data_IF_816189083384
#
_entry.id   IF_816189083384
#
_cell.length_a   1.000
_cell.length_b   1.000
_cell.length_c   1.000
_cell.angle_alpha   90.00
_cell.angle_beta   90.00
_cell.angle_gamma   90.00
#
_symmetry.space_group_name_H-M   'P 1'
#
loop_
_entity.id
_entity.type
_entity.pdbx_description
1 polymer ?
#
# COMPACT_ATOMS: atom_id res chain seq x y z
N UNK A 1 -2.03 14.24 -21.85
CA UNK A 1 -1.86 12.78 -20.59
C UNK A 1 -2.79 12.16 -20.65
N UNK A 2 -3.67 10.99 -20.83
CA UNK A 2 -4.29 10.50 -20.49
C UNK A 2 -5.51 10.55 -19.13
N UNK A 3 -6.56 10.91 -19.21
CA UNK A 3 -7.73 11.28 -18.01
C UNK A 3 -7.82 9.80 -17.34
N UNK A 4 -7.75 8.82 -17.70
CA UNK A 4 -7.35 7.26 -17.09
C UNK A 4 -7.00 7.09 -16.19
N UNK A 5 -5.18 7.62 -16.64
CA UNK A 5 -4.04 7.27 -15.96
C UNK A 5 -3.88 8.48 -14.65
N UNK A 6 -4.00 9.53 -15.24
CA UNK A 6 -4.79 10.80 -13.87
C UNK A 6 -5.30 10.20 -12.98
N UNK A 7 -6.11 9.86 -13.57
CA UNK A 7 -7.49 9.26 -12.22
C UNK A 7 -6.59 7.91 -11.72
N UNK A 8 -6.22 7.00 -12.31
CA UNK A 8 -5.39 5.88 -11.85
C UNK A 8 -4.22 6.60 -10.49
N UNK A 9 -3.48 7.32 -10.73
CA UNK A 9 -2.87 7.97 -10.18
C UNK A 9 -3.06 8.29 -8.76
N UNK A 10 -3.64 9.16 -9.00
CA UNK A 10 -4.91 9.86 -8.11
C UNK A 10 -5.36 8.72 -6.86
N UNK A 11 -5.92 7.79 -7.28
CA UNK A 11 -6.51 7.00 -6.50
C UNK A 11 -5.35 5.82 -5.91
N UNK A 12 -4.45 5.71 -6.59
CA UNK A 12 -3.36 4.80 -6.09
C UNK A 12 -2.45 5.95 -4.87
N UNK A 13 -2.13 7.43 -5.24
CA UNK A 13 -1.67 7.90 -4.30
C UNK A 13 -2.58 8.24 -2.70
N UNK A 14 -4.08 8.18 -2.77
CA UNK A 14 -4.88 8.21 -1.96
C UNK A 14 -4.64 6.91 -1.20
N UNK A 15 -4.73 5.84 -1.78
CA UNK A 15 -4.43 4.73 -1.24
C UNK A 15 -3.21 4.33 -0.27
N UNK A 16 -2.57 4.74 -0.97
CA UNK A 16 -1.25 4.32 -0.31
C UNK A 16 -0.36 5.36 0.55
N UNK A 17 -1.36 6.89 0.81
CA UNK A 17 -1.29 7.46 1.89
C UNK A 17 -2.47 7.12 3.04
N UNK A 18 -3.49 6.35 2.55
CA UNK A 18 -4.58 6.19 3.82
C UNK A 18 -3.09 4.40 4.47
N UNK A 19 -2.70 3.81 3.82
CA UNK A 19 -2.00 3.07 4.48
C UNK A 19 -0.69 3.32 5.17
N UNK A 20 -0.03 4.38 4.80
CA UNK A 20 0.67 5.31 5.47
C UNK A 20 0.42 5.65 6.84
N UNK A 21 -0.81 6.08 6.91
CA UNK A 21 -1.11 6.59 8.21
C UNK A 21 -1.93 5.36 8.81
N UNK A 22 -1.69 4.19 8.71
CA UNK A 22 -2.64 3.43 9.89
C UNK A 22 -1.02 2.64 9.85
N UNK A 23 0.55 2.92 9.58
CA UNK A 23 1.52 2.96 10.24
C UNK A 23 2.14 3.96 11.69
N UNK A 24 1.92 2.99 12.56
CA UNK A 24 2.39 3.38 13.82
C UNK A 24 3.68 3.99 14.07
N UNK A 25 4.41 4.47 12.56
CA UNK A 25 5.46 4.24 12.72
C UNK A 25 6.07 5.76 11.56
N UNK A 26 5.69 6.77 12.09
CA UNK A 26 5.91 8.45 11.62
C UNK A 26 7.42 8.53 11.14
N UNK A 27 7.92 8.35 11.96
CA UNK A 27 9.37 8.42 11.48
C UNK A 27 10.40 7.79 10.19
N UNK A 28 9.62 6.27 9.73
CA UNK A 28 10.03 5.95 8.22
C UNK A 28 9.37 6.45 7.08
N UNK A 29 8.30 7.51 7.27
CA UNK A 29 7.49 8.20 6.40
C UNK A 29 8.25 8.60 5.44
N UNK A 30 9.32 9.19 5.76
CA UNK A 30 9.90 10.20 4.72
C UNK A 30 10.50 9.81 3.31
N UNK A 31 10.83 8.40 3.39
CA UNK A 31 11.22 7.98 2.21
C UNK A 31 9.93 7.72 1.54
N UNK A 32 9.20 6.87 1.66
CA UNK A 32 7.44 6.89 1.07
C UNK A 32 6.94 8.66 0.47
N UNK A 33 7.22 9.89 1.73
CA UNK A 33 6.57 10.65 0.72
C UNK A 33 7.17 11.18 -0.06
N UNK A 34 8.91 11.00 -0.39
CA UNK A 34 9.56 11.57 -1.59
C UNK A 34 9.25 10.64 -2.84
N UNK A 35 8.51 9.27 -2.75
CA UNK A 35 8.16 8.48 -3.87
C UNK A 35 7.05 9.18 -4.20
N UNK A 36 5.95 9.47 -3.42
CA UNK A 36 4.40 9.69 -3.83
C UNK A 36 4.99 11.36 -4.25
N UNK A 37 5.41 12.20 -4.02
CA UNK A 37 6.02 13.15 -5.03
C UNK A 37 6.40 13.21 -6.24
N UNK A 38 7.50 11.90 -6.43
CA UNK A 38 7.60 11.84 -7.75
C UNK A 38 7.28 10.73 -8.47
N UNK A 39 5.27 10.55 -8.52
CA UNK A 39 4.49 9.59 -8.62
C UNK A 39 5.16 8.15 -8.67
N UNK A 40 6.36 7.96 -8.17
CA UNK A 40 6.79 6.18 -8.07
C UNK A 40 6.24 5.21 -7.22
N UNK A 41 4.91 5.25 -7.50
CA UNK A 41 3.85 4.36 -6.61
C UNK A 41 4.52 3.20 -6.45
N UNK A 42 5.02 2.35 -7.59
CA UNK A 42 5.25 0.89 -7.70
C UNK A 42 6.45 0.69 -6.23
N UNK A 43 7.05 1.88 -6.08
CA UNK A 43 8.50 1.60 -5.12
C UNK A 43 7.78 2.47 -4.04
N UNK A 44 6.54 2.89 -3.88
CA UNK A 44 6.40 3.41 -2.85
C UNK A 44 5.49 2.50 -1.81
N UNK A 45 5.07 1.57 -2.68
CA UNK A 45 4.18 0.00 -2.79
C UNK A 45 5.18 -0.38 -1.41
N UNK A 46 6.14 -0.85 -2.65
CA UNK A 46 7.27 -2.22 -1.90
C UNK A 46 7.83 -1.52 -0.96
N UNK A 47 7.99 -0.23 -1.17
CA UNK A 47 8.41 0.59 0.61
C UNK A 47 7.62 0.31 1.80
N UNK A 48 6.39 0.90 1.56
CA UNK A 48 4.68 0.26 2.69
C UNK A 48 5.22 -1.36 2.69
N UNK A 49 4.89 -2.15 1.85
CA UNK A 49 5.28 -3.24 2.23
C UNK A 49 5.95 -4.14 3.16
N UNK A 50 7.48 -3.62 2.85
CA UNK A 50 8.30 -4.14 3.24
C UNK A 50 8.37 -3.04 5.23
N UNK A 51 7.97 -1.99 5.71
CA UNK A 51 7.50 -1.60 6.92
C UNK A 51 6.14 -2.64 7.18
N UNK A 52 5.44 -2.96 6.47
CA UNK A 52 4.44 -4.01 6.74
C UNK A 52 4.34 -5.17 7.49
N UNK A 53 5.73 -5.81 6.76
CA UNK A 53 6.20 -6.98 7.59
C UNK A 53 7.11 -6.21 8.49
N UNK A 54 7.67 -5.50 8.61
CA UNK A 54 8.53 -4.96 9.59
C UNK A 54 8.04 -4.52 11.18
N UNK A 55 6.59 -4.15 11.35
CA UNK A 55 5.85 -3.50 12.21
C UNK A 55 4.89 -4.03 12.17
N UNK A 56 4.22 -3.84 13.25
CA UNK A 56 2.57 -4.59 13.95
C UNK A 56 1.60 -3.17 12.96
N UNK A 57 1.22 -4.56 11.82
CA UNK A 57 -0.06 -3.89 11.21
C UNK A 57 -1.23 -4.32 11.34
N UNK A 58 -2.68 -3.61 10.83
CA UNK A 58 -3.84 -4.26 10.71
C UNK A 58 -4.43 -4.73 9.75
N UNK A 59 -5.30 -6.10 9.14
CA UNK A 59 -5.71 -6.09 8.04
C UNK A 59 -6.36 -5.78 7.11
N UNK A 60 -6.57 -4.08 7.72
CA UNK A 60 -7.11 -3.24 6.91
C UNK A 60 -5.72 -2.18 5.81
N UNK A 61 -4.64 -2.51 6.33
CA UNK A 61 -3.42 -2.12 6.13
C UNK A 61 -3.30 -2.87 5.04
N UNK A 62 -3.16 -3.86 4.41
CA UNK A 62 -2.48 -5.21 3.80
C UNK A 62 -3.48 -4.87 2.69
N UNK A 63 -4.86 -4.64 3.26
CA UNK A 63 -5.86 -4.55 2.10
C UNK A 63 -5.79 -3.11 1.17
N UNK A 64 -5.19 -2.14 2.00
CA UNK A 64 -5.01 -0.85 1.05
C UNK A 64 -3.89 -1.10 -0.24
N UNK A 65 -3.07 -1.83 0.28
CA UNK A 65 -1.92 -2.23 -0.22
C UNK A 65 -2.05 -3.14 -1.57
N UNK A 66 -3.37 -4.28 -1.39
CA UNK A 66 -4.11 -4.84 -2.36
C UNK A 66 -4.65 -4.51 -3.56
N UNK A 67 -5.40 -2.89 -2.94
CA UNK A 67 -6.41 -2.46 -4.17
C UNK A 67 -4.93 -1.46 -4.27
N UNK A 68 -4.13 -1.27 -4.03
CA UNK A 68 -3.16 -0.24 -4.84
C UNK A 68 -2.63 -1.35 -5.74
N UNK A 69 -2.28 -2.25 -5.40
CA UNK A 69 -1.13 -3.10 -6.90
C UNK A 69 -2.30 -3.10 -7.64
N UNK A 70 -3.84 -3.72 -7.20
CA UNK A 70 -5.13 -3.64 -8.37
C UNK A 70 -5.16 -2.44 -9.10
N UNK A 71 -4.72 -1.71 -8.81
CA UNK A 71 -5.24 0.14 -9.27
C UNK A 71 -4.12 0.27 -10.46
N UNK A 72 -2.99 -0.24 -9.89
CA UNK A 72 -1.49 -0.48 -11.06
C UNK A 72 -1.45 -1.19 -11.69
N UNK A 73 -2.41 -2.28 -11.74
CA UNK A 73 -1.82 -3.32 -12.70
C UNK A 73 -0.58 -4.52 -12.31
N UNK A 74 -0.79 -4.48 -10.99
CA UNK A 74 0.50 -5.20 -10.41
C UNK A 74 -0.37 -6.61 -10.03
N UNK A 75 -0.41 -7.39 -10.60
CA UNK A 75 -0.81 -8.93 -10.20
C UNK A 75 -0.26 -9.49 -9.56
N UNK A 76 1.15 -9.82 -9.36
CA UNK A 76 1.84 -10.74 -8.25
C UNK A 76 1.70 -9.72 -7.10
N UNK A 77 2.14 -8.53 -7.08
CA UNK A 77 2.26 -7.85 -5.60
C UNK A 77 0.61 -7.94 -5.24
N UNK A 78 -0.02 -8.07 -6.16
CA UNK A 78 -1.84 -8.31 -5.48
C UNK A 78 -2.25 -9.25 -4.64
N UNK A 79 -1.68 -10.42 -5.73
CA UNK A 79 -1.90 -11.79 -4.81
C UNK A 79 -1.23 -12.29 -4.07
N UNK A 80 0.07 -11.49 -3.52
CA UNK A 80 0.75 -11.52 -2.22
C UNK A 80 0.22 -11.13 -1.31
N UNK A 81 -0.63 -9.58 -1.42
CA UNK A 81 -1.06 -8.76 -0.76
C UNK A 81 -2.66 -9.43 0.10
N UNK A 82 -3.33 -10.40 -1.18
CA UNK A 82 -4.38 -10.87 -0.66
C UNK A 82 -3.83 -11.31 -0.01
N UNK A 83 -3.13 -12.77 0.05
CA UNK A 83 -2.72 -13.96 1.06
C UNK A 83 -2.69 -13.08 2.75
N UNK A 84 -1.23 -12.22 2.72
CA UNK A 84 -1.38 -10.67 4.02
C UNK A 84 -2.70 -10.70 4.53
N UNK A 85 -3.56 -10.11 3.72
CA UNK A 85 -5.06 -9.68 4.31
C UNK A 85 -5.31 -11.16 4.60
N UNK A 86 -5.78 -11.81 4.36
CA UNK A 86 -6.57 -13.42 4.54
C UNK A 86 -5.88 -13.26 5.86
N UNK A 87 -4.50 -13.69 6.25
CA UNK A 87 -3.91 -13.87 7.19
C UNK A 87 -3.73 -13.21 8.59
N UNK A 88 -3.73 -11.53 8.32
CA UNK A 88 -4.28 -10.76 9.35
C UNK A 88 -5.41 -10.65 9.78
N UNK A 89 -6.60 -10.99 8.82
CA UNK A 89 -8.16 -11.37 9.30
C UNK A 89 -8.28 -12.40 10.25
N UNK A 90 -7.36 -13.68 9.56
CA UNK A 90 -7.76 -15.01 10.33
C UNK A 90 -7.46 -15.07 11.66
N UNK A 91 -6.11 -13.54 12.11
CA UNK A 91 -5.61 -13.50 13.61
C UNK A 91 -6.16 -12.44 14.16
N UNK A 92 -7.13 -11.64 14.41
CA UNK A 92 -7.95 -10.94 14.17
C UNK A 92 -9.09 -11.43 15.17
N UNK A 93 -9.57 -12.40 14.79
CA UNK A 93 -10.97 -13.19 15.13
C UNK A 93 -10.38 -14.77 16.09
N UNK A 94 -9.14 -14.65 16.21
CA UNK A 94 -8.86 -15.77 17.87
C UNK A 94 -8.63 -14.78 18.50
#
# INVERSE_FOLDING_TARGET
>A
MDERLLKQSRVAESLLRDAAAELAAPQVLPGFERLICRSEFALALAELATLGDAYPVSAEYWRLLEKTAEVLGLAVERKAFSMRYRAARSLEHT
#
